data_IF_284618716471
#
_entry.id   IF_284618716471
#
_cell.length_a   1.000
_cell.length_b   1.000
_cell.length_c   1.000
_cell.angle_alpha   90.00
_cell.angle_beta   90.00
_cell.angle_gamma   90.00
#
_symmetry.space_group_name_H-M   'P 1'
#
loop_
_entity.id
_entity.type
_entity.pdbx_description
1 polymer ?
#
# COMPACT_ATOMS: atom_id res chain seq x y z
N UNK A 1 -22.63 -37.74 44.62
CA UNK A 1 -21.79 -36.99 44.51
C UNK A 1 -21.87 -36.11 44.73
N UNK A 2 -20.46 -35.38 45.14
CA UNK A 2 -20.24 -34.19 46.03
C UNK A 2 -20.55 -32.90 45.40
N UNK A 3 -20.62 -32.09 45.80
CA UNK A 3 -20.45 -30.67 45.18
C UNK A 3 -19.19 -30.35 44.25
N UNK A 4 -18.35 -30.86 45.16
CA UNK A 4 -16.33 -30.95 44.94
C UNK A 4 -16.34 -31.99 43.62
N UNK A 5 -17.02 -32.91 43.47
CA UNK A 5 -16.61 -33.68 42.53
C UNK A 5 -17.48 -33.46 40.87
N UNK A 6 -18.47 -32.76 41.03
CA UNK A 6 -19.32 -32.02 40.23
C UNK A 6 -17.94 -30.49 40.03
N UNK A 7 -17.75 -29.97 40.64
CA UNK A 7 -16.84 -29.05 40.72
C UNK A 7 -15.67 -29.33 39.58
N UNK A 8 -15.16 -30.40 40.10
CA UNK A 8 -13.62 -30.98 39.11
C UNK A 8 -14.08 -31.34 38.02
N UNK A 9 -15.05 -32.19 37.55
CA UNK A 9 -15.72 -32.49 36.27
C UNK A 9 -16.00 -31.70 35.12
N UNK A 10 -16.57 -30.46 35.85
CA UNK A 10 -17.10 -29.08 35.06
C UNK A 10 -15.70 -28.96 34.62
N UNK A 11 -14.62 -28.29 35.43
CA UNK A 11 -13.53 -27.60 35.19
C UNK A 11 -12.66 -28.38 34.04
N UNK A 12 -12.61 -29.76 34.40
CA UNK A 12 -12.05 -30.84 33.48
C UNK A 12 -12.76 -30.87 32.07
N UNK A 13 -14.20 -30.56 31.91
CA UNK A 13 -14.77 -30.77 30.57
C UNK A 13 -14.66 -29.38 29.96
N UNK A 14 -14.94 -27.98 31.14
CA UNK A 14 -14.96 -26.67 30.29
C UNK A 14 -13.39 -26.35 29.38
N UNK A 15 -12.45 -27.00 30.43
CA UNK A 15 -11.00 -26.91 30.54
C UNK A 15 -10.71 -27.07 29.00
N UNK A 16 -11.15 -28.38 28.42
CA UNK A 16 -10.09 -29.15 27.74
C UNK A 16 -11.03 -28.71 26.43
N UNK A 17 -12.85 -28.14 26.80
CA UNK A 17 -12.98 -27.26 25.42
C UNK A 17 -12.43 -26.24 25.20
N UNK A 18 -12.30 -25.37 26.25
CA UNK A 18 -11.74 -24.14 25.66
C UNK A 18 -10.24 -24.44 25.24
N UNK A 19 -9.30 -25.57 25.73
CA UNK A 19 -7.93 -25.90 24.68
C UNK A 19 -8.14 -25.85 23.67
N UNK A 20 -9.01 -26.58 23.20
CA UNK A 20 -9.63 -27.50 21.59
C UNK A 20 -9.83 -25.89 20.98
N UNK A 21 -10.76 -25.21 21.18
CA UNK A 21 -11.23 -23.87 20.77
C UNK A 21 -9.94 -22.51 20.62
N UNK A 22 -8.97 -22.53 21.53
CA UNK A 22 -8.30 -21.66 21.43
C UNK A 22 -7.20 -22.71 20.69
N UNK A 23 -7.12 -23.37 20.09
CA UNK A 23 -5.85 -23.88 19.25
C UNK A 23 -6.57 -23.73 17.67
N UNK A 24 -7.86 -23.57 17.72
CA UNK A 24 -8.96 -23.63 16.33
C UNK A 24 -8.62 -22.30 16.30
N UNK A 25 -8.81 -21.35 17.02
CA UNK A 25 -8.54 -20.11 16.58
C UNK A 25 -7.49 -19.62 16.69
N UNK A 26 -6.04 -20.40 17.17
CA UNK A 26 -5.24 -20.02 16.60
C UNK A 26 -4.72 -20.40 15.58
N UNK A 27 -4.55 -21.45 14.87
CA UNK A 27 -4.51 -22.36 13.73
C UNK A 27 -5.47 -21.21 12.47
N UNK A 28 -6.82 -20.54 12.62
CA UNK A 28 -7.52 -19.90 11.75
C UNK A 28 -6.11 -18.33 11.43
N UNK A 29 -6.06 -17.90 13.06
CA UNK A 29 -5.42 -16.84 13.02
C UNK A 29 -3.95 -16.94 11.91
N UNK A 30 -3.45 -18.17 12.05
CA UNK A 30 -1.74 -18.34 11.46
C UNK A 30 -2.35 -19.06 10.28
N UNK A 31 -3.30 -19.36 9.48
CA UNK A 31 -3.89 -19.59 8.09
C UNK A 31 -4.05 -18.03 7.49
N UNK A 32 -4.76 -17.39 8.33
CA UNK A 32 -5.16 -15.68 7.65
C UNK A 32 -4.10 -15.80 6.88
N UNK A 33 -4.67 -15.55 5.64
CA UNK A 33 -3.41 -14.58 5.01
C UNK A 33 -5.02 -13.80 4.08
N UNK A 34 -4.49 -12.45 3.97
CA UNK A 34 -5.24 -11.43 2.92
C UNK A 34 -4.51 -11.96 1.51
N UNK A 35 -5.94 -12.08 1.17
CA UNK A 35 -5.41 -12.31 -0.57
C UNK A 35 -5.63 -10.54 -1.47
N UNK A 36 -4.62 -11.01 -2.89
CA UNK A 36 -4.35 -9.55 -3.44
C UNK A 36 -5.62 -8.79 -3.83
N UNK A 37 -6.86 -9.83 -3.77
CA UNK A 37 -8.18 -9.49 -4.78
C UNK A 37 -9.28 -9.29 -3.13
N UNK A 38 -8.74 -9.66 -1.81
CA UNK A 38 -9.61 -9.80 -0.90
C UNK A 38 -9.52 -8.10 -0.47
N UNK A 39 -11.21 -6.95 -0.26
CA UNK A 39 -10.84 -6.09 0.49
C UNK A 39 -10.18 -6.07 1.95
N UNK A 40 -8.85 -4.76 2.46
CA UNK A 40 -8.20 -5.22 3.40
C UNK A 40 -9.60 -4.71 4.99
N UNK A 41 -10.42 -3.58 4.54
CA UNK A 41 -11.39 -3.99 6.29
C UNK A 41 -12.29 -5.26 6.73
N UNK A 42 -12.65 -5.95 5.48
CA UNK A 42 -13.15 -7.49 5.77
C UNK A 42 -11.67 -8.33 6.22
N UNK A 43 -10.71 -8.09 6.00
CA UNK A 43 -9.23 -9.19 6.41
C UNK A 43 -9.37 -8.94 8.35
N UNK A 44 -9.19 -7.42 7.94
CA UNK A 44 -8.61 -7.23 9.35
C UNK A 44 -9.89 -7.47 10.68
N UNK A 45 -11.20 -6.83 10.08
CA UNK A 45 -12.40 -6.93 10.86
C UNK A 45 -12.53 -8.87 11.37
N UNK A 46 -12.39 -9.53 10.60
CA UNK A 46 -11.91 -10.93 10.74
C UNK A 46 -10.69 -11.36 11.92
N UNK A 47 -9.76 -11.00 11.71
CA UNK A 47 -8.65 -10.72 12.44
C UNK A 47 -9.44 -9.92 14.03
N UNK A 48 -9.62 -9.28 14.28
CA UNK A 48 -10.02 -8.52 15.12
C UNK A 48 -10.94 -9.46 16.41
N UNK A 49 -12.05 -9.64 15.66
CA UNK A 49 -12.89 -11.10 15.61
C UNK A 49 -12.18 -12.60 16.54
N UNK A 50 -10.95 -13.12 16.10
CA UNK A 50 -10.45 -14.16 16.32
C UNK A 50 -9.75 -13.61 17.61
N UNK A 51 -9.12 -12.39 17.79
CA UNK A 51 -8.15 -12.10 19.11
C UNK A 51 -9.32 -12.04 19.93
N UNK A 52 -10.65 -11.56 20.16
CA UNK A 52 -11.94 -11.24 20.73
C UNK A 52 -12.20 -12.42 21.31
N UNK A 53 -12.05 -13.66 20.45
CA UNK A 53 -12.10 -14.67 20.94
C UNK A 53 -11.36 -15.26 21.60
N UNK A 54 -9.87 -14.82 21.38
CA UNK A 54 -8.88 -15.68 22.53
C UNK A 54 -9.06 -14.53 23.68
N UNK A 55 -9.10 -13.39 23.59
CA UNK A 55 -9.25 -13.00 24.73
C UNK A 55 -10.60 -13.88 26.25
N UNK A 56 -11.92 -13.71 25.18
CA UNK A 56 -12.68 -14.43 25.97
C UNK A 56 -12.45 -15.79 26.63
N UNK A 57 -11.68 -16.55 25.71
CA UNK A 57 -10.94 -17.69 26.32
C UNK A 57 -9.65 -17.66 27.24
N UNK A 58 -9.85 -16.34 27.90
CA UNK A 58 -8.79 -16.28 28.85
C UNK A 58 -7.15 -15.86 28.41
N UNK A 59 -6.87 -15.92 27.34
CA UNK A 59 -5.98 -15.57 26.54
C UNK A 59 -5.59 -14.51 25.73
N UNK A 60 -5.91 -12.87 26.17
CA UNK A 60 -6.02 -11.72 25.64
C UNK A 60 -4.58 -11.76 24.51
N UNK A 61 -4.48 -10.76 23.62
CA UNK A 61 -3.38 -10.46 22.72
C UNK A 61 -2.82 -9.20 23.17
N UNK A 62 -1.46 -8.72 23.55
CA UNK A 62 -1.22 -7.66 23.63
C UNK A 62 -1.81 -6.95 22.51
N UNK A 63 -1.87 -5.51 22.46
CA UNK A 63 -2.18 -4.94 21.16
C UNK A 63 -0.75 -4.44 20.00
N UNK A 64 0.50 -4.21 20.82
CA UNK A 64 1.80 -5.26 19.96
C UNK A 64 1.85 -6.23 19.02
N UNK A 65 1.64 -7.38 19.64
CA UNK A 65 1.58 -8.35 18.73
C UNK A 65 0.01 -8.93 18.31
N UNK A 66 -0.81 -8.45 18.28
CA UNK A 66 -1.91 -7.91 17.34
C UNK A 66 -2.11 -7.48 16.24
N UNK A 67 -0.97 -6.32 16.43
CA UNK A 67 -0.70 -4.92 15.46
C UNK A 67 0.20 -6.17 14.48
N UNK A 68 1.54 -6.64 15.05
CA UNK A 68 2.09 -7.91 14.48
C UNK A 68 1.71 -8.79 13.13
N UNK A 69 0.93 -9.49 14.30
CA UNK A 69 0.15 -10.64 14.15
C UNK A 69 -0.70 -9.94 12.78
N UNK A 70 -1.56 -8.89 12.22
CA UNK A 70 -2.24 -7.91 11.03
C UNK A 70 -1.34 -7.66 9.89
N UNK A 71 0.15 -7.25 10.35
CA UNK A 71 0.64 -6.28 9.59
C UNK A 71 1.64 -7.96 8.77
N UNK A 72 1.97 -9.05 9.55
CA UNK A 72 1.88 -10.57 9.04
C UNK A 72 1.04 -10.92 8.16
N UNK A 73 0.35 -10.81 8.57
CA UNK A 73 -0.75 -11.72 7.51
C UNK A 73 -1.43 -10.87 6.17
N UNK A 74 -1.11 -9.47 5.71
CA UNK A 74 -1.26 -8.80 4.43
C UNK A 74 -0.14 -9.31 3.70
N UNK A 75 -1.00 -9.15 2.15
CA UNK A 75 -0.78 -9.81 0.77
C UNK A 75 0.68 -8.48 0.74
N UNK A 76 1.33 -8.77 0.04
CA UNK A 76 2.71 -8.45 -0.69
C UNK A 76 2.84 -6.75 -0.98
N UNK A 77 1.16 -6.58 -1.90
CA UNK A 77 1.22 -4.85 -2.01
C UNK A 77 1.44 -4.01 -0.58
N UNK A 78 1.69 -4.70 0.50
CA UNK A 78 1.24 -3.73 1.67
C UNK A 78 3.04 -3.84 1.65
N UNK A 79 3.58 -4.16 1.31
CA UNK A 79 4.89 -4.49 1.91
C UNK A 79 5.55 -2.83 2.07
N UNK A 80 5.36 -1.83 1.03
CA UNK A 80 5.76 -0.47 1.41
C UNK A 80 5.35 0.18 3.13
N UNK A 81 3.82 0.02 2.97
CA UNK A 81 2.89 0.17 4.55
C UNK A 81 3.44 -0.20 5.37
N UNK A 82 3.70 -1.44 5.72
CA UNK A 82 4.95 -2.42 6.81
C UNK A 82 5.89 -1.62 6.88
N UNK A 83 6.89 -1.39 5.95
CA UNK A 83 8.47 -1.00 5.96
C UNK A 83 8.07 0.56 7.03
N UNK A 84 7.09 1.34 6.09
CA UNK A 84 6.49 2.73 6.77
C UNK A 84 6.19 2.56 8.29
N UNK A 85 5.06 1.26 8.52
CA UNK A 85 4.73 1.23 9.87
C UNK A 85 6.31 1.05 11.02
N UNK A 86 7.00 0.05 10.88
CA UNK A 86 8.01 -0.27 11.44
C UNK A 86 8.88 0.91 12.03
N UNK A 87 8.96 1.65 10.56
CA UNK A 87 10.35 2.97 10.63
C UNK A 87 9.67 3.93 11.81
N UNK A 88 8.18 4.05 11.39
CA UNK A 88 8.01 5.57 12.50
C UNK A 88 7.76 5.09 13.80
N UNK A 89 8.02 3.41 13.95
CA UNK A 89 7.42 3.25 16.06
C UNK A 89 5.82 3.84 15.84
N UNK A 90 5.18 3.22 14.89
CA UNK A 90 3.86 3.56 15.18
C UNK A 90 2.87 2.70 16.26
N UNK A 91 3.22 2.87 17.35
CA UNK A 91 2.24 2.40 18.78
C UNK A 91 0.71 2.21 18.37
N UNK A 92 0.17 2.22 17.37
CA UNK A 92 -1.25 2.35 17.39
C UNK A 92 -2.25 0.70 17.38
N UNK A 93 -3.55 1.40 17.66
CA UNK A 93 -4.39 0.34 18.25
C UNK A 93 -4.40 -0.43 17.11
N UNK A 94 -5.11 -1.10 16.91
CA UNK A 94 -5.70 -2.77 15.93
C UNK A 94 -6.59 -1.60 14.83
N UNK A 95 -7.41 -0.57 15.86
CA UNK A 95 -8.45 -0.25 15.22
C UNK A 95 -8.18 1.37 14.35
N UNK A 96 -7.04 1.87 14.89
CA UNK A 96 -6.21 3.03 14.06
C UNK A 96 -5.91 2.58 12.66
N UNK A 97 -4.92 1.50 12.87
CA UNK A 97 -4.61 0.30 11.80
C UNK A 97 -5.29 0.37 11.16
N UNK A 98 -6.59 -0.38 11.03
CA UNK A 98 -7.80 -0.77 10.28
C UNK A 98 -7.73 0.45 9.35
N UNK A 99 -8.34 2.34 10.26
CA UNK A 99 -8.20 3.42 9.18
C UNK A 99 -6.92 3.31 7.97
N UNK A 100 -5.60 3.21 8.78
CA UNK A 100 -4.44 3.24 8.21
C UNK A 100 -4.74 2.70 6.65
N UNK A 101 -4.83 1.01 6.74
CA UNK A 101 -4.85 0.43 5.98
C UNK A 101 -5.92 0.31 4.90
N UNK A 102 -7.20 0.94 5.46
CA UNK A 102 -8.42 1.17 4.48
C UNK A 102 -7.34 2.40 3.48
N UNK A 103 -7.14 3.48 4.29
CA UNK A 103 -6.28 4.72 3.56
C UNK A 103 -5.74 4.18 2.63
N UNK A 104 -4.40 3.82 2.25
CA UNK A 104 -3.66 3.09 2.16
C UNK A 104 -4.07 1.78 0.87
N UNK A 105 -5.18 0.82 1.14
CA UNK A 105 -5.76 0.70 0.02
C UNK A 105 -6.48 1.45 -1.24
N UNK A 106 -6.98 2.37 -0.68
CA UNK A 106 -7.68 3.65 -1.65
C UNK A 106 -6.06 4.26 -3.00
N UNK A 107 -5.17 4.68 -2.05
CA UNK A 107 -4.01 4.66 -3.11
C UNK A 107 -3.43 3.37 -3.57
N UNK A 108 -3.72 2.39 -3.26
CA UNK A 108 -2.76 1.29 -4.01
C UNK A 108 -3.85 0.89 -5.53
N UNK A 109 -5.12 1.24 -4.86
CA UNK A 109 -6.37 0.98 -6.40
C UNK A 109 -5.84 2.14 -6.99
N UNK A 110 -5.33 3.58 -6.84
CA UNK A 110 -5.58 4.60 -7.24
C UNK A 110 -4.35 4.75 -8.27
N UNK A 111 -3.08 4.41 -8.05
CA UNK A 111 -2.15 3.88 -9.15
C UNK A 111 -1.82 3.02 -10.17
N UNK A 112 -2.02 3.65 -10.99
CA UNK A 112 -1.68 2.98 -12.43
C UNK A 112 -0.44 3.06 -12.47
N UNK A 113 0.09 1.07 -12.43
CA UNK A 113 1.37 0.80 -12.65
C UNK A 113 1.98 1.36 -13.01
N UNK A 114 2.95 2.35 -12.24
CA UNK A 114 4.35 3.23 -12.60
C UNK A 114 5.33 2.51 -13.27
N UNK A 115 5.23 1.97 -14.34
CA UNK A 115 6.38 1.89 -15.56
C UNK A 115 7.28 2.28 -15.25
N UNK A 116 8.50 2.08 -14.35
CA UNK A 116 9.81 2.82 -13.87
C UNK A 116 10.41 3.20 -15.58
N UNK A 117 10.16 4.28 -16.36
CA UNK A 117 11.09 4.64 -17.45
C UNK A 117 12.22 5.09 -17.09
N UNK A 118 12.60 4.09 -18.48
CA UNK A 118 14.05 3.73 -18.56
C UNK A 118 14.70 5.03 -18.87
N UNK A 119 15.47 5.99 -18.07
CA UNK A 119 16.22 7.23 -18.28
C UNK A 119 17.52 6.73 -19.18
N UNK A 120 17.08 6.28 -20.62
CA UNK A 120 18.42 6.21 -21.88
C UNK A 120 19.13 7.87 -21.78
N UNK A 121 20.34 7.52 -20.68
CA UNK A 121 21.39 8.80 -21.06
C UNK A 121 22.23 8.70 -22.15
N UNK A 122 21.57 9.40 -23.46
CA UNK A 122 22.26 10.25 -24.24
C UNK A 122 22.67 11.39 -24.31
N UNK A 123 24.22 11.34 -23.83
CA UNK A 123 25.41 12.08 -23.60
C UNK A 123 25.62 12.12 -25.46
N UNK A 124 26.20 13.59 -25.45
CA UNK A 124 26.79 13.45 -26.98
C UNK A 124 26.32 14.69 -27.53
N UNK A 125 26.32 16.05 -27.43
CA UNK A 125 27.77 16.67 -27.51
C UNK A 125 27.59 17.41 -29.45
N UNK A 126 27.75 18.51 -29.01
CA UNK A 126 27.65 20.07 -30.41
C UNK A 126 28.92 19.15 -31.15
N UNK A 127 28.56 19.28 -32.65
CA UNK A 127 29.67 19.71 -33.66
C UNK A 127 29.14 20.83 -34.56
N UNK A 128 29.93 22.11 -34.67
CA UNK A 128 29.65 23.44 -35.65
C UNK A 128 31.19 23.23 -36.44
N UNK A 129 31.15 24.06 -37.15
CA UNK A 129 32.05 24.04 -38.67
C UNK A 129 31.88 23.20 -39.47
N UNK A 130 32.04 23.33 -41.26
CA UNK A 130 31.97 24.40 -41.95
C UNK A 130 32.47 24.12 -43.39
N UNK A 131 32.77 24.78 -44.08
CA UNK A 131 33.17 25.91 -45.05
C UNK A 131 33.34 25.81 -46.47
N UNK A 132 32.82 27.11 -46.96
CA UNK A 132 32.54 27.55 -48.23
C UNK A 132 32.38 26.64 -49.76
N UNK A 133 32.50 27.05 -50.47
CA UNK A 133 31.67 28.49 -51.24
C UNK A 133 30.58 28.18 -53.13
N UNK A 134 29.58 29.35 -53.16
CA UNK A 134 30.28 30.08 -53.89
C UNK A 134 30.17 30.30 -55.29
N UNK A 135 29.15 30.28 -55.99
CA UNK A 135 28.83 31.08 -57.09
C UNK A 135 27.69 32.18 -57.34
N UNK A 136 27.95 32.98 -57.84
CA UNK A 136 26.32 34.30 -58.23
C UNK A 136 26.01 34.10 -59.77
N UNK A 137 24.93 34.58 -59.94
CA UNK A 137 24.15 35.03 -60.88
C UNK A 137 23.06 35.90 -60.62
N UNK A 138 23.36 37.14 -61.68
CA UNK A 138 22.18 38.31 -61.11
C UNK A 138 21.51 38.10 -61.83
N UNK A 139 19.91 38.60 -61.86
CA UNK A 139 18.56 39.17 -62.99
C UNK A 139 17.93 40.19 -62.39
N UNK A 140 17.64 41.47 -63.01
CA UNK A 140 16.98 42.49 -62.08
C UNK A 140 15.56 42.81 -62.71
N UNK A 141 14.92 43.71 -62.37
CA UNK A 141 13.32 44.23 -62.44
C UNK A 141 12.43 43.34 -62.15
N UNK A 142 11.05 44.01 -61.65
CA UNK A 142 10.64 45.26 -61.39
C UNK A 142 9.12 44.84 -60.83
N UNK A 143 8.40 45.55 -60.05
CA UNK A 143 8.39 47.71 -60.00
C UNK A 143 8.01 47.91 -58.24
N UNK A 144 7.82 49.00 -58.66
CA UNK A 144 7.08 49.54 -57.15
C UNK A 144 5.98 48.91 -56.84
N UNK A 145 5.79 49.08 -55.56
CA UNK A 145 5.48 50.54 -54.35
C UNK A 145 4.30 50.24 -54.19
N UNK A 146 3.81 50.98 -52.51
CA UNK A 146 4.11 51.96 -51.78
C UNK A 146 4.62 50.82 -50.32
N UNK A 147 5.16 51.10 -49.55
CA UNK A 147 5.03 52.82 -48.21
C UNK A 147 3.94 52.61 -47.77
N UNK A 148 4.47 53.45 -46.65
CA UNK A 148 3.57 53.73 -45.09
C UNK A 148 2.76 52.45 -44.37
N UNK A 149 2.75 52.06 -43.36
CA UNK A 149 3.04 52.43 -41.70
C UNK A 149 2.40 52.90 -41.02
N UNK A 150 2.64 52.59 -40.08
CA UNK A 150 1.57 53.13 -38.60
C UNK A 150 0.35 52.61 -38.35
N UNK A 151 -0.09 51.91 -36.73
CA UNK A 151 -1.08 52.67 -36.05
C UNK A 151 -2.66 52.08 -36.55
N UNK A 152 -3.55 51.07 -36.02
CA UNK A 152 -3.27 50.65 -34.57
C UNK A 152 -4.71 50.87 -33.75
N UNK A 153 -4.84 50.37 -32.62
CA UNK A 153 -6.02 49.99 -31.45
C UNK A 153 -7.75 50.08 -32.25
N UNK A 154 -8.17 49.02 -32.41
CA UNK A 154 -9.24 48.05 -31.50
C UNK A 154 -8.53 47.62 -30.61
#
# INVERSE_FOLDING_TARGET
MEAYDIIIQLKAMFGKAARVERFETVTAILESRQKDDEPIGPHVLRMIRLFENLESLGVPLGNELATDIILYTLHKGYANFVVNYHMNSMDKTVHELLGMLKTTEKSIKGEPKKNVLMVQKKKNAFKKGGNKNKKKASGKQGQVGNLIHLKGIL
#
